data_IF_559392165144
#
_entry.id   IF_559392165144
#
_cell.length_a   1.000
_cell.length_b   1.000
_cell.length_c   1.000
_cell.angle_alpha   90.00
_cell.angle_beta   90.00
_cell.angle_gamma   90.00
#
_symmetry.space_group_name_H-M   'P 1'
#
loop_
_entity.id
_entity.type
_entity.pdbx_description
1 polymer ?
#
# COMPACT_ATOMS: atom_id res chain seq x y z
N UNK A 1 -9.17 14.98 -29.07
CA UNK A 1 -9.98 14.33 -30.13
C UNK A 1 -9.72 12.78 -29.11
N UNK A 2 -11.20 12.45 -29.36
CA UNK A 2 -11.30 11.00 -28.73
C UNK A 2 -10.86 10.11 -30.49
N UNK A 3 -9.95 9.25 -30.76
CA UNK A 3 -9.87 8.28 -32.06
C UNK A 3 -10.47 6.76 -31.20
N UNK A 4 -12.16 7.32 -31.88
CA UNK A 4 -12.65 5.94 -31.30
C UNK A 4 -11.71 4.56 -31.98
N UNK A 5 -11.69 3.75 -31.53
CA UNK A 5 -10.61 2.89 -32.23
C UNK A 5 -11.52 2.21 -32.89
N UNK A 6 -11.19 1.80 -34.27
CA UNK A 6 -12.34 1.23 -35.48
C UNK A 6 -12.57 -0.06 -35.46
N UNK A 7 -13.90 -0.75 -35.72
CA UNK A 7 -13.49 -2.29 -35.09
C UNK A 7 -12.43 -3.22 -36.11
N UNK A 8 -12.33 -2.71 -37.08
CA UNK A 8 -11.56 -3.45 -38.00
C UNK A 8 -10.13 -3.61 -37.28
N UNK A 9 -10.00 -2.44 -36.61
CA UNK A 9 -8.29 -2.34 -35.85
C UNK A 9 -7.95 -3.40 -35.31
N UNK A 10 -8.97 -3.45 -34.04
CA UNK A 10 -8.96 -4.68 -33.07
C UNK A 10 -8.96 -6.15 -33.86
N UNK A 11 -9.97 -5.97 -34.51
CA UNK A 11 -9.95 -7.69 -35.34
C UNK A 11 -8.59 -8.09 -35.39
N UNK A 12 -7.59 -7.63 -36.04
CA UNK A 12 -6.38 -7.80 -35.90
C UNK A 12 -5.46 -8.22 -34.83
N UNK A 13 -5.77 -7.40 -33.86
CA UNK A 13 -5.50 -7.80 -32.66
C UNK A 13 -5.52 -9.21 -32.29
N UNK A 14 -7.09 -8.99 -32.06
CA UNK A 14 -7.85 -10.40 -32.08
C UNK A 14 -7.41 -12.07 -32.75
N UNK A 15 -6.89 -11.90 -33.88
CA UNK A 15 -6.59 -12.75 -34.11
C UNK A 15 -5.08 -13.05 -33.86
N UNK A 16 -4.34 -12.34 -33.45
CA UNK A 16 -2.92 -12.63 -33.23
C UNK A 16 -2.42 -12.86 -31.97
N UNK A 17 -3.24 -12.83 -30.80
CA UNK A 17 -3.36 -13.06 -29.31
C UNK A 17 -3.92 -14.68 -28.68
N UNK A 18 -3.32 -15.30 -27.91
CA UNK A 18 -4.06 -16.60 -27.65
C UNK A 18 -5.04 -16.44 -26.77
N UNK A 19 -4.41 -15.10 -25.84
CA UNK A 19 -5.69 -14.72 -24.74
C UNK A 19 -6.71 -13.97 -25.19
N UNK A 20 -7.84 -13.64 -24.79
CA UNK A 20 -8.90 -12.43 -24.78
C UNK A 20 -9.00 -11.09 -25.27
N UNK A 21 -9.49 -10.47 -26.56
CA UNK A 21 -9.71 -9.50 -26.34
C UNK A 21 -11.08 -9.03 -26.47
N UNK A 22 -11.59 -8.54 -25.60
CA UNK A 22 -12.99 -7.86 -24.96
C UNK A 22 -13.21 -6.44 -25.61
N UNK A 23 -13.99 -6.29 -26.71
CA UNK A 23 -14.57 -5.22 -26.82
C UNK A 23 -16.20 -4.51 -26.78
N UNK A 24 -16.83 -5.52 -26.71
CA UNK A 24 -18.55 -5.69 -26.34
C UNK A 24 -18.37 -4.40 -25.66
N UNK A 25 -19.74 -3.28 -25.41
CA UNK A 25 -20.03 -2.36 -24.34
C UNK A 25 -20.27 -3.23 -22.80
N UNK A 26 -20.64 -4.10 -22.80
CA UNK A 26 -20.48 -4.83 -21.47
C UNK A 26 -19.26 -5.34 -20.70
N UNK A 27 -18.33 -5.61 -21.43
CA UNK A 27 -17.40 -6.44 -21.01
C UNK A 27 -16.44 -5.13 -20.86
N UNK A 28 -16.42 -4.25 -21.43
CA UNK A 28 -15.99 -2.50 -21.56
C UNK A 28 -16.14 -1.87 -20.35
N UNK A 29 -17.45 -1.96 -19.93
CA UNK A 29 -17.72 -1.57 -18.96
C UNK A 29 -17.65 -2.12 -17.44
N UNK A 30 -17.54 -3.56 -17.32
CA UNK A 30 -16.63 -4.05 -16.35
C UNK A 30 -15.77 -3.69 -15.78
N UNK A 31 -14.41 -2.95 -17.12
CA UNK A 31 -13.91 -2.82 -16.44
C UNK A 31 -13.34 -0.57 -16.65
N UNK A 32 -14.53 0.06 -17.00
CA UNK A 32 -14.79 0.89 -16.78
C UNK A 32 -14.81 2.31 -15.45
N UNK A 33 -14.57 1.49 -13.81
CA UNK A 33 -14.87 1.76 -12.98
C UNK A 33 -13.42 0.98 -12.22
N UNK A 34 -12.61 1.37 -10.77
CA UNK A 34 -12.38 0.76 -9.89
C UNK A 34 -12.84 1.21 -8.70
N UNK A 35 -12.43 1.38 -7.27
CA UNK A 35 -12.65 1.50 -5.92
C UNK A 35 -12.78 2.99 -5.64
N UNK A 36 -12.62 3.56 -6.96
CA UNK A 36 -12.84 5.18 -6.95
C UNK A 36 -14.07 5.80 -7.34
N UNK A 37 -14.32 6.90 -7.46
CA UNK A 37 -15.43 7.48 -7.66
C UNK A 37 -15.65 7.73 -9.34
N UNK A 38 -14.09 7.56 -10.04
CA UNK A 38 -13.98 7.60 -10.94
C UNK A 38 -14.87 6.86 -12.23
N UNK A 39 -14.89 7.35 -13.60
CA UNK A 39 -15.31 6.08 -14.61
C UNK A 39 -14.86 6.64 -16.25
N UNK A 40 -14.37 5.99 -16.54
CA UNK A 40 -13.82 5.99 -18.02
C UNK A 40 -14.02 4.67 -18.73
N UNK A 41 -14.88 4.20 -19.82
CA UNK A 41 -14.92 3.86 -20.59
C UNK A 41 -13.53 3.18 -21.19
N UNK A 42 -12.91 2.27 -21.13
CA UNK A 42 -11.69 1.62 -22.21
C UNK A 42 -11.79 1.09 -23.45
N UNK A 43 -10.90 1.47 -24.24
CA UNK A 43 -11.51 0.99 -25.93
C UNK A 43 -11.33 -0.37 -26.08
N UNK A 44 -10.79 -1.34 -25.56
CA UNK A 44 -10.90 -2.50 -25.25
C UNK A 44 -9.99 -2.90 -23.73
N UNK A 45 -10.52 -4.49 -23.61
CA UNK A 45 -9.63 -4.68 -22.83
C UNK A 45 -9.09 -6.32 -23.34
N UNK A 46 -7.87 -6.83 -23.16
CA UNK A 46 -6.76 -8.19 -23.15
C UNK A 46 -7.02 -7.93 -22.22
N UNK A 47 -7.26 -9.87 -21.93
CA UNK A 47 -6.91 -10.69 -20.80
C UNK A 47 -5.65 -12.01 -21.35
N UNK A 48 -4.21 -11.29 -21.34
CA UNK A 48 -3.06 -12.23 -21.86
C UNK A 48 -2.94 -13.13 -21.40
N UNK A 49 -3.33 -14.40 -22.41
CA UNK A 49 -2.31 -15.77 -21.32
C UNK A 49 -0.78 -16.17 -20.89
N UNK A 50 -0.07 -14.96 -21.50
CA UNK A 50 1.22 -15.20 -21.78
C UNK A 50 2.32 -13.31 -22.28
N UNK A 51 3.55 -13.32 -22.02
CA UNK A 51 3.66 -12.79 -22.28
C UNK A 51 4.02 -11.70 -23.81
N UNK A 52 3.78 -12.80 -24.85
CA UNK A 52 3.88 -12.55 -26.00
C UNK A 52 2.55 -11.86 -26.46
N UNK A 53 1.49 -12.38 -25.74
CA UNK A 53 0.29 -11.78 -26.21
C UNK A 53 0.21 -10.30 -25.27
N UNK A 54 1.15 -9.97 -24.36
CA UNK A 54 1.31 -8.53 -24.10
C UNK A 54 2.22 -7.75 -24.80
N UNK A 55 3.18 -8.19 -25.63
CA UNK A 55 4.40 -7.63 -26.42
C UNK A 55 3.15 -7.29 -27.48
N UNK A 56 2.74 -8.22 -27.98
CA UNK A 56 1.64 -8.14 -29.38
C UNK A 56 0.60 -7.22 -29.20
N UNK A 57 0.24 -6.95 -28.28
CA UNK A 57 -0.63 -5.99 -27.38
C UNK A 57 0.23 -4.64 -27.43
N UNK A 58 1.28 -4.19 -26.66
CA UNK A 58 2.09 -2.90 -26.28
C UNK A 58 2.55 -2.39 -28.19
N UNK A 59 2.97 -3.55 -29.02
CA UNK A 59 3.31 -3.36 -30.78
C UNK A 59 1.73 -2.85 -31.11
N UNK A 60 0.44 -3.50 -30.76
CA UNK A 60 -0.29 -2.71 -31.91
C UNK A 60 -0.95 -1.73 -31.27
N UNK A 61 -0.70 -1.01 -29.96
CA UNK A 61 -1.48 0.21 -29.69
C UNK A 61 -0.43 0.72 -29.53
N UNK A 62 1.16 0.57 -29.57
CA UNK A 62 2.13 1.80 -30.37
C UNK A 62 1.89 2.22 -31.51
N UNK A 63 1.83 1.22 -32.32
CA UNK A 63 1.03 1.49 -34.41
C UNK A 63 0.05 2.13 -33.95
N UNK A 64 -0.98 1.99 -33.43
CA UNK A 64 -2.37 2.83 -33.53
C UNK A 64 -2.38 4.06 -32.84
N UNK A 65 -1.02 4.29 -31.73
CA UNK A 65 -1.20 5.60 -30.85
C UNK A 65 -2.04 5.66 -29.90
N UNK A 66 -2.59 4.11 -29.40
CA UNK A 66 -3.60 4.07 -28.70
C UNK A 66 -2.46 4.02 -27.36
N UNK A 67 -3.15 4.17 -26.00
CA UNK A 67 -2.81 4.34 -24.46
C UNK A 67 -3.07 3.23 -24.13
N UNK A 68 -1.94 2.53 -23.22
CA UNK A 68 -1.79 1.23 -22.62
C UNK A 68 -2.42 1.15 -21.19
N UNK A 69 -2.89 0.59 -20.24
CA UNK A 69 -3.19 0.68 -18.91
C UNK A 69 -3.43 -1.02 -18.34
N UNK A 70 -1.99 -1.13 -17.99
CA UNK A 70 -1.51 -2.23 -16.86
C UNK A 70 -2.79 -2.49 -15.50
N UNK A 71 -3.40 -3.09 -15.71
CA UNK A 71 -4.36 -3.32 -14.41
C UNK A 71 -4.47 -4.68 -13.82
N UNK A 72 -3.90 -4.74 -12.51
CA UNK A 72 -4.23 -6.12 -11.46
C UNK A 72 -5.96 -6.06 -10.59
N UNK A 73 -6.28 -5.56 -9.48
CA UNK A 73 -7.23 -5.97 -8.83
C UNK A 73 -8.27 -4.92 -8.79
N UNK A 74 -8.03 -3.82 -9.45
CA UNK A 74 -8.50 -2.15 -9.54
C UNK A 74 -9.02 -2.11 -8.21
N UNK A 75 -8.01 -1.83 -7.45
CA UNK A 75 -8.40 -1.56 -6.01
C UNK A 75 -7.91 -0.23 -5.39
N UNK A 76 -7.50 0.31 -6.51
CA UNK A 76 -7.19 2.10 -6.68
C UNK A 76 -8.41 2.42 -6.20
N UNK A 77 -8.14 3.86 -5.45
CA UNK A 77 -8.80 4.86 -4.78
C UNK A 77 -8.90 6.14 -5.60
N UNK A 78 -8.27 6.60 -6.61
CA UNK A 78 -8.42 7.63 -6.67
C UNK A 78 -7.81 7.56 -8.30
N UNK A 79 -8.98 6.63 -8.94
CA UNK A 79 -8.88 6.55 -10.44
C UNK A 79 -7.45 6.55 -11.09
N UNK A 80 -6.36 5.71 -10.92
CA UNK A 80 -5.21 5.39 -11.86
C UNK A 80 -5.64 3.92 -12.64
N UNK A 81 -6.64 3.15 -12.23
CA UNK A 81 -6.91 2.09 -13.02
C UNK A 81 -8.09 2.10 -14.09
N UNK A 82 -8.42 3.81 -14.56
CA UNK A 82 -9.78 3.33 -15.34
C UNK A 82 -9.08 4.46 -16.03
N UNK A 83 -9.45 4.70 -17.92
CA UNK A 83 -8.67 5.56 -18.83
C UNK A 83 -9.07 5.15 -20.08
N UNK A 84 -9.36 6.13 -20.91
CA UNK A 84 -9.19 5.94 -22.40
C UNK A 84 -8.37 5.12 -23.45
N UNK A 85 -8.21 3.78 -23.03
CA UNK A 85 -6.73 2.99 -23.24
C UNK A 85 -7.39 1.55 -23.64
N UNK A 86 -6.37 0.65 -24.06
CA UNK A 86 -6.20 -0.58 -24.49
C UNK A 86 -5.91 -1.17 -22.46
N UNK A 87 -6.82 -1.81 -21.64
CA UNK A 87 -6.74 -2.27 -20.67
C UNK A 87 -6.27 -3.61 -20.44
N UNK A 88 -5.02 -4.42 -19.82
CA UNK A 88 -4.42 -5.25 -20.03
C UNK A 88 -4.55 -5.53 -18.90
N UNK A 89 -5.01 -6.90 -18.61
CA UNK A 89 -5.73 -7.47 -17.30
C UNK A 89 -4.25 -8.62 -16.69
N UNK A 90 -3.42 -8.23 -15.99
CA UNK A 90 -2.83 -9.34 -15.77
C UNK A 90 -3.24 -10.49 -14.78
N UNK A 91 -4.14 -10.32 -14.05
CA UNK A 91 -4.79 -10.91 -12.84
C UNK A 91 -5.06 -12.36 -13.08
N UNK A 92 -5.13 -12.54 -14.37
CA UNK A 92 -6.16 -13.89 -14.65
C UNK A 92 -5.14 -14.90 -15.07
N UNK A 93 -3.69 -14.70 -15.81
CA UNK A 93 -2.94 -15.95 -16.42
C UNK A 93 -1.44 -15.15 -16.10
N UNK A 94 -1.45 -14.38 -15.86
CA UNK A 94 0.39 -13.93 -15.28
C UNK A 94 0.35 -13.46 -13.44
N UNK A 95 0.13 -14.64 -13.30
CA UNK A 95 0.13 -14.69 -11.27
C UNK A 95 0.30 -15.82 -10.81
N UNK A 96 1.78 -16.33 -11.39
CA UNK A 96 2.80 -17.45 -10.56
C UNK A 96 3.89 -16.23 -10.15
N UNK A 97 4.41 -17.60 -9.02
CA UNK A 97 5.88 -17.55 -8.88
C UNK A 97 6.26 -18.30 -10.28
N UNK A 98 8.14 -17.23 -10.29
CA UNK A 98 8.26 -17.54 -11.40
C UNK A 98 9.99 -18.74 -10.71
N UNK A 99 10.10 -18.22 -9.69
CA UNK A 99 11.52 -18.43 -8.90
C UNK A 99 11.30 -18.15 -7.85
N UNK A 100 11.80 -18.95 -6.75
CA UNK A 100 11.78 -18.96 -5.60
C UNK A 100 12.93 -19.20 -4.73
N UNK A 101 13.90 -18.33 -3.73
CA UNK A 101 15.26 -18.54 -3.59
C UNK A 101 14.90 -18.62 -1.76
N UNK A 102 14.74 -19.41 -0.97
CA UNK A 102 14.31 -19.91 0.07
C UNK A 102 15.46 -18.95 1.13
N UNK A 103 17.03 -19.75 0.36
CA UNK A 103 18.01 -19.09 1.15
C UNK A 103 18.25 -17.94 1.52
N UNK A 104 17.89 -17.00 -0.02
CA UNK A 104 18.29 -15.63 -0.40
C UNK A 104 17.14 -15.35 0.13
N UNK A 105 16.08 -15.41 0.65
CA UNK A 105 14.68 -14.98 0.92
C UNK A 105 14.16 -14.06 -0.17
N UNK A 106 14.18 -14.34 -1.32
CA UNK A 106 13.72 -13.58 -2.72
C UNK A 106 12.60 -14.60 -3.29
N UNK A 107 12.29 -13.81 -4.00
CA UNK A 107 11.18 -14.22 -5.19
C UNK A 107 11.06 -13.91 -6.67
N UNK A 108 10.49 -14.39 -7.38
CA UNK A 108 10.52 -13.92 -8.50
C UNK A 108 9.10 -13.81 -9.14
N UNK A 109 8.17 -12.69 -9.44
CA UNK A 109 6.55 -12.97 -9.66
C UNK A 109 6.17 -12.24 -11.01
N UNK A 110 5.22 -13.23 -11.46
CA UNK A 110 4.35 -12.57 -12.51
C UNK A 110 3.56 -11.59 -12.34
N UNK A 111 3.55 -10.08 -12.63
CA UNK A 111 2.62 -8.89 -11.96
C UNK A 111 1.16 -9.26 -12.03
N UNK A 112 0.70 -10.27 -11.73
CA UNK A 112 -1.26 -10.57 -12.00
C UNK A 112 -1.00 -11.19 -10.42
N UNK A 113 -0.30 -11.73 -10.13
CA UNK A 113 -0.13 -12.62 -8.95
C UNK A 113 -0.50 -11.86 -7.51
N UNK A 114 -1.65 -12.33 -6.80
CA UNK A 114 -2.55 -11.54 -5.74
C UNK A 114 -1.86 -11.41 -4.43
N UNK A 115 -1.60 -10.66 -3.12
CA UNK A 115 -0.92 -10.72 -2.33
C UNK A 115 -0.80 -11.69 -1.41
N UNK A 116 -2.18 -12.33 -1.13
CA UNK A 116 -2.71 -13.52 0.03
C UNK A 116 -2.43 -14.87 -0.82
N UNK A 117 -2.63 -14.76 -2.45
CA UNK A 117 -2.12 -15.91 -3.23
C UNK A 117 -0.92 -16.44 -2.51
N UNK A 118 0.13 -15.03 -2.96
CA UNK A 118 1.09 -15.16 -2.86
C UNK A 118 1.74 -15.61 -1.66
N UNK A 119 1.43 -14.57 -0.41
CA UNK A 119 1.90 -15.23 0.98
C UNK A 119 1.33 -17.02 1.71
N UNK A 120 0.27 -17.20 1.05
CA UNK A 120 -0.13 -18.49 1.26
C UNK A 120 0.86 -19.39 0.55
N UNK A 121 1.56 -19.26 -0.42
CA UNK A 121 2.45 -19.68 -1.25
C UNK A 121 3.54 -19.92 -0.55
N UNK A 122 4.05 -18.82 0.14
CA UNK A 122 5.22 -18.74 0.51
C UNK A 122 5.37 -19.17 2.32
N UNK A 123 4.32 -19.27 2.79
CA UNK A 123 3.74 -19.97 4.75
C UNK A 123 4.87 -21.16 4.32
N UNK A 124 4.28 -22.51 3.49
CA UNK A 124 5.08 -23.58 3.34
C UNK A 124 6.54 -23.57 3.79
N UNK A 125 6.97 -22.32 3.65
CA UNK A 125 8.87 -22.20 3.66
C UNK A 125 9.20 -21.12 4.59
N UNK A 126 8.26 -21.10 5.60
CA UNK A 126 8.81 -20.22 6.98
C UNK A 126 8.63 -18.57 6.12
N UNK A 127 8.28 -18.15 5.58
CA UNK A 127 7.98 -16.85 4.10
C UNK A 127 7.19 -16.32 4.18
N UNK A 128 6.93 -14.69 3.99
CA UNK A 128 5.82 -13.97 3.69
C UNK A 128 6.31 -12.42 2.70
N UNK A 129 5.57 -12.36 2.31
CA UNK A 129 6.01 -10.62 1.68
C UNK A 129 5.26 -9.77 2.48
N UNK A 130 5.82 -8.68 3.21
CA UNK A 130 4.96 -8.42 4.67
C UNK A 130 4.70 -6.51 4.03
N UNK A 131 4.48 -6.16 2.68
CA UNK A 131 3.74 -5.18 2.47
C UNK A 131 2.38 -5.40 2.73
N UNK A 132 1.48 -4.89 3.69
CA UNK A 132 0.65 -5.54 3.83
C UNK A 132 -0.42 -4.31 3.33
N UNK A 133 -1.11 -4.50 2.69
CA UNK A 133 -2.69 -3.57 2.03
C UNK A 133 -4.12 -3.65 2.47
N UNK A 134 -5.11 -3.37 2.62
CA UNK A 134 -6.33 -3.62 3.35
C UNK A 134 -6.77 -4.53 2.46
N UNK A 135 -6.64 -4.62 1.25
CA UNK A 135 -7.06 -5.30 -0.42
C UNK A 135 -6.50 -6.32 -0.61
N UNK A 136 -5.55 -7.02 0.41
CA UNK A 136 -4.78 -8.21 0.12
C UNK A 136 -5.37 -9.10 -0.45
N UNK A 137 -6.60 -9.56 -0.50
CA UNK A 137 -7.26 -10.37 -1.14
C UNK A 137 -7.72 -10.53 -2.86
N UNK A 138 -7.30 -9.20 -3.21
CA UNK A 138 -7.16 -8.58 -4.69
C UNK A 138 -6.10 -8.34 -5.08
N UNK A 139 -5.25 -7.07 -4.09
CA UNK A 139 -4.51 -6.39 -4.72
C UNK A 139 -2.96 -7.24 -5.37
N UNK A 140 -2.87 -6.42 -6.47
CA UNK A 140 -1.85 -7.30 -7.37
C UNK A 140 -0.19 -7.17 -6.89
N UNK A 141 0.78 -8.03 -6.99
CA UNK A 141 2.14 -7.70 -7.19
C UNK A 141 2.25 -6.43 -8.09
N UNK A 142 1.72 -6.45 -8.91
CA UNK A 142 2.26 -5.21 -9.89
C UNK A 142 1.55 -4.35 -9.91
N UNK A 143 0.43 -4.28 -9.34
CA UNK A 143 -0.50 -3.11 -9.22
C UNK A 143 0.34 -2.43 -7.90
N UNK A 144 0.81 -3.11 -6.77
CA UNK A 144 1.21 -2.54 -5.42
C UNK A 144 3.01 -1.84 -6.02
N UNK A 145 3.61 -2.50 -6.60
CA UNK A 145 4.51 -1.90 -7.23
C UNK A 145 4.35 -0.36 -7.54
N UNK A 146 3.86 -0.48 -8.59
CA UNK A 146 2.67 0.43 -9.73
C UNK A 146 2.63 1.56 -8.54
N UNK A 147 1.97 1.70 -7.86
CA UNK A 147 1.57 2.06 -6.67
C UNK A 147 2.68 2.53 -5.78
N UNK A 148 3.47 2.04 -5.40
CA UNK A 148 4.45 2.17 -4.27
C UNK A 148 3.45 1.70 -3.29
N UNK A 149 2.60 0.70 -3.11
CA UNK A 149 1.68 0.44 -1.90
C UNK A 149 2.63 0.35 -0.32
N UNK A 150 1.83 0.28 0.73
CA UNK A 150 2.41 -0.04 1.87
C UNK A 150 1.05 0.14 2.66
N UNK A 151 0.96 -0.39 4.02
CA UNK A 151 0.43 -0.88 5.10
C UNK A 151 0.33 -0.51 6.46
N UNK A 152 0.14 -0.93 7.40
CA UNK A 152 0.21 -0.49 9.03
C UNK A 152 1.47 -0.92 9.56
N UNK A 153 2.27 -1.90 8.51
CA UNK A 153 3.85 -2.68 9.36
C UNK A 153 4.96 -1.66 8.13
N UNK A 154 4.52 -0.80 7.95
CA UNK A 154 5.49 -0.12 6.75
C UNK A 154 6.69 0.60 8.00
N UNK A 155 5.96 0.73 9.11
CA UNK A 155 7.19 1.25 10.26
C UNK A 155 8.14 0.49 9.97
N UNK A 156 8.21 -0.91 10.52
CA UNK A 156 8.94 -1.91 10.40
C UNK A 156 9.76 -2.74 9.29
N UNK A 157 8.44 -2.71 8.19
CA UNK A 157 9.11 -3.85 6.73
C UNK A 157 9.06 -2.63 5.78
N UNK A 158 9.17 -1.40 5.76
CA UNK A 158 8.76 -0.44 4.97
C UNK A 158 7.70 -0.31 3.99
N UNK A 159 7.82 0.07 2.59
CA UNK A 159 6.94 -0.05 1.54
C UNK A 159 7.42 -0.72 0.42
N UNK A 160 6.24 -1.07 -0.61
CA UNK A 160 7.14 -1.61 -2.01
C UNK A 160 8.29 -1.37 -1.99
N UNK A 161 8.63 -0.72 -2.58
CA UNK A 161 10.06 0.33 -2.88
C UNK A 161 11.22 -0.17 -2.24
N UNK A 162 11.13 -0.46 -0.98
CA UNK A 162 12.00 -1.58 0.03
C UNK A 162 12.10 -2.73 -0.05
N UNK A 163 10.94 -3.47 -0.32
CA UNK A 163 10.92 -4.83 -0.44
C UNK A 163 10.95 -5.42 -2.26
N UNK A 164 11.12 -4.36 -3.39
CA UNK A 164 11.40 -4.17 -5.11
C UNK A 164 12.89 -4.50 -5.09
N UNK A 165 12.93 -5.74 -5.26
CA UNK A 165 15.16 -5.67 -5.78
C UNK A 165 15.11 -5.32 -7.07
N UNK A 166 14.02 -5.98 -7.94
CA UNK A 166 14.64 -5.76 -9.66
C UNK A 166 12.80 -5.87 -9.66
N UNK A 167 13.00 -5.24 -11.57
CA UNK A 167 12.02 -5.65 -12.19
C UNK A 167 12.32 -5.62 -13.65
N UNK A 168 11.90 -7.03 -14.45
CA UNK A 168 11.78 -6.99 -15.72
C UNK A 168 10.86 -6.37 -16.65
N UNK A 169 10.71 -5.43 -17.49
CA UNK A 169 9.66 -4.56 -18.17
C UNK A 169 9.93 -4.74 -19.63
N UNK A 170 8.90 -4.43 -20.22
CA UNK A 170 9.40 -3.68 -21.74
C UNK A 170 8.91 -1.95 -22.13
N UNK A 171 9.72 -1.21 -22.30
CA UNK A 171 9.66 0.18 -22.39
C UNK A 171 8.76 0.17 -23.59
N UNK A 172 8.46 1.43 -23.76
CA UNK A 172 7.32 2.02 -24.93
C UNK A 172 8.11 1.94 -26.27
N UNK A 173 9.10 1.71 -26.32
CA UNK A 173 9.87 1.76 -27.76
C UNK A 173 9.37 0.09 -28.21
N UNK A 174 9.51 -1.02 -27.33
CA UNK A 174 9.33 -2.69 -27.29
C UNK A 174 10.56 -2.64 -26.82
N UNK A 175 11.29 -2.02 -26.26
CA UNK A 175 12.73 -2.49 -26.13
C UNK A 175 12.18 -3.74 -24.65
N UNK A 176 12.76 -4.35 -24.23
CA UNK A 176 13.00 -4.96 -23.17
C UNK A 176 14.45 -4.57 -22.25
N UNK A 177 13.89 -4.73 -21.01
CA UNK A 177 15.16 -3.79 -20.17
C UNK A 177 14.72 -4.77 -18.28
N UNK A 178 16.03 -4.98 -17.79
CA UNK A 178 16.03 -5.22 -16.42
C UNK A 178 16.22 -3.50 -15.72
N UNK A 179 15.31 -3.61 -14.81
CA UNK A 179 15.50 -2.68 -14.28
C UNK A 179 16.03 -3.06 -12.41
N UNK A 180 17.23 -2.79 -12.09
CA UNK A 180 18.09 -3.59 -10.65
C UNK A 180 18.99 -2.86 -9.87
N UNK A 181 19.27 -3.14 -9.16
CA UNK A 181 20.84 -2.40 -8.68
C UNK A 181 21.81 -2.15 -9.97
N UNK A 182 22.28 -0.55 -9.53
CA UNK A 182 23.39 -0.63 -10.49
C UNK A 182 24.68 -0.71 -9.96
N UNK A 183 25.54 -1.87 -10.57
CA UNK A 183 27.11 -2.37 -10.34
C UNK A 183 28.34 -1.63 -11.02
N UNK A 184 29.27 -1.69 -10.72
CA UNK A 184 30.17 -1.30 -11.98
C UNK A 184 30.16 -2.20 -12.84
N UNK A 185 29.93 -1.52 -14.58
CA UNK A 185 30.03 -2.71 -15.47
C UNK A 185 28.50 -2.54 -15.97
N UNK A 186 27.68 -2.88 -15.29
CA UNK A 186 25.97 -2.81 -15.41
C UNK A 186 26.06 -2.26 -16.67
N UNK A 187 25.17 -3.12 -17.77
CA UNK A 187 24.87 -2.64 -19.19
C UNK A 187 23.83 -2.74 -19.45
N UNK A 188 23.17 -1.38 -19.49
CA UNK A 188 21.64 -1.34 -19.76
C UNK A 188 21.83 -1.43 -21.53
N UNK A 189 20.67 -1.89 -22.37
CA UNK A 189 20.31 -1.75 -23.80
C UNK A 189 18.95 -1.26 -24.50
N UNK A 190 18.61 -0.92 -25.74
CA UNK A 190 17.26 -0.73 -25.93
C UNK A 190 17.30 1.39 -25.16
N UNK A 191 16.02 1.44 -25.20
CA UNK A 191 15.91 2.44 -24.69
C UNK A 191 16.07 2.96 -23.17
N UNK A 192 16.41 2.42 -22.40
CA UNK A 192 17.19 2.12 -21.19
C UNK A 192 18.53 2.61 -21.33
N UNK A 193 19.14 1.92 -21.85
CA UNK A 193 20.29 2.17 -22.01
C UNK A 193 20.59 3.66 -22.61
N UNK A 194 20.07 4.50 -23.73
CA UNK A 194 19.82 5.62 -24.12
C UNK A 194 19.71 6.71 -23.20
N UNK A 195 18.60 6.28 -21.77
CA UNK A 195 18.34 7.33 -21.08
C UNK A 195 18.88 7.04 -19.74
N UNK A 196 19.88 6.28 -19.42
CA UNK A 196 20.53 6.15 -18.30
C UNK A 196 21.95 6.91 -18.01
N UNK A 197 22.23 7.47 -18.83
CA UNK A 197 23.48 8.47 -18.91
C UNK A 197 22.39 9.95 -18.09
N UNK A 198 21.41 10.26 -18.84
CA UNK A 198 21.10 11.73 -18.63
C UNK A 198 20.29 11.41 -17.15
N UNK A 199 19.23 10.10 -16.56
CA UNK A 199 18.86 9.43 -15.24
C UNK A 199 19.64 10.09 -14.33
N UNK A 200 21.12 9.12 -14.25
CA UNK A 200 22.21 9.48 -13.34
C UNK A 200 22.46 10.70 -13.43
N UNK A 201 22.93 11.52 -14.47
CA UNK A 201 23.10 13.33 -14.39
C UNK A 201 21.41 13.76 -13.56
N UNK A 202 20.66 13.81 -13.72
CA UNK A 202 19.17 14.32 -13.02
C UNK A 202 19.91 14.15 -11.66
N UNK A 203 19.91 12.80 -11.34
CA UNK A 203 20.01 12.48 -10.02
C UNK A 203 21.29 13.21 -8.88
N UNK A 204 22.33 13.70 -9.86
CA UNK A 204 23.84 14.82 -9.50
C UNK A 204 23.31 16.25 -9.66
N UNK A 205 23.09 16.09 -10.72
CA UNK A 205 22.95 18.14 -11.12
C UNK A 205 21.96 18.51 -10.56
N UNK A 206 20.90 17.72 -9.79
CA UNK A 206 19.61 17.91 -8.98
C UNK A 206 19.37 17.93 -7.90
N UNK A 207 20.51 16.86 -6.95
CA UNK A 207 20.39 16.85 -5.63
C UNK A 207 20.05 17.50 -4.49
N UNK A 208 20.41 18.54 -4.64
CA UNK A 208 20.06 19.89 -3.69
C UNK A 208 18.34 20.39 -4.19
N UNK A 209 17.82 19.86 -5.18
CA UNK A 209 16.53 20.38 -5.37
C UNK A 209 15.64 19.25 -4.88
N UNK A 210 16.11 18.12 -5.31
CA UNK A 210 15.79 16.60 -4.75
C UNK A 210 15.87 16.56 -3.31
N UNK A 211 16.58 17.20 -2.57
CA UNK A 211 16.51 17.36 -0.90
C UNK A 211 15.66 17.76 -0.42
N UNK A 212 15.77 19.06 -1.07
CA UNK A 212 14.37 20.38 -0.30
C UNK A 212 13.20 20.25 -1.16
N UNK A 213 12.95 19.21 -2.48
CA UNK A 213 11.76 19.37 -2.61
C UNK A 213 10.48 18.13 -2.05
N UNK A 214 11.55 17.03 -1.30
CA UNK A 214 10.98 16.18 -1.36
C UNK A 214 10.56 15.89 0.31
N UNK A 215 8.77 15.39 0.95
CA UNK A 215 8.81 15.52 2.34
C UNK A 215 9.44 14.63 3.26
N UNK A 216 9.74 15.48 4.16
CA UNK A 216 10.29 14.16 5.18
C UNK A 216 9.92 13.72 5.90
N UNK A 217 8.61 12.50 5.89
CA UNK A 217 7.85 11.95 6.58
C UNK A 217 8.53 10.37 6.16
N UNK A 218 8.18 9.47 7.12
CA UNK A 218 8.29 8.46 7.04
C UNK A 218 7.40 7.43 5.81
N UNK A 219 5.83 7.94 5.22
CA UNK A 219 5.40 7.45 4.39
C UNK A 219 5.38 8.36 3.00
N UNK A 220 6.07 8.05 1.77
CA UNK A 220 6.17 8.81 1.34
C UNK A 220 6.19 7.83 -0.36
N UNK A 221 4.59 7.96 -0.82
CA UNK A 221 4.67 7.24 -1.82
C UNK A 221 3.81 8.16 -3.29
N UNK A 222 3.54 9.15 -3.44
CA UNK A 222 3.47 10.07 -4.31
C UNK A 222 4.52 10.41 -5.61
N UNK A 223 4.46 10.51 -6.67
CA UNK A 223 5.05 10.48 -7.93
C UNK A 223 6.29 9.42 -7.76
N UNK A 224 6.99 10.20 -8.54
CA UNK A 224 8.06 9.46 -9.06
C UNK A 224 9.34 9.55 -8.13
N UNK A 225 9.87 8.47 -7.87
CA UNK A 225 10.91 8.25 -6.87
C UNK A 225 12.65 8.94 -7.23
N UNK A 226 12.50 9.68 -7.79
CA UNK A 226 13.52 10.52 -8.98
C UNK A 226 14.84 10.57 -7.51
N UNK A 227 14.24 10.44 -6.35
CA UNK A 227 15.31 10.64 -5.10
C UNK A 227 16.17 9.10 -5.11
N UNK A 228 15.66 7.89 -6.26
CA UNK A 228 16.40 6.84 -6.13
C UNK A 228 17.50 6.96 -6.62
N UNK A 229 18.16 8.07 -7.88
CA UNK A 229 18.91 7.99 -9.01
C UNK A 229 19.92 8.71 -8.02
N UNK A 230 19.94 9.14 -6.52
CA UNK A 230 21.10 10.09 -6.10
C UNK A 230 21.90 8.67 -5.49
N UNK A 231 23.24 8.81 -5.47
CA UNK A 231 24.13 7.64 -5.35
C UNK A 231 24.01 7.29 -3.62
N UNK A 232 23.77 8.55 -2.77
CA UNK A 232 23.06 8.14 -1.37
C UNK A 232 21.53 7.56 -1.11
N UNK A 233 20.79 7.70 -1.85
CA UNK A 233 19.54 7.87 -1.91
C UNK A 233 18.96 6.85 -0.51
N UNK A 234 19.62 5.57 -0.32
CA UNK A 234 19.02 5.18 0.89
C UNK A 234 18.92 5.86 1.98
N UNK A 235 19.97 6.62 2.36
CA UNK A 235 20.38 8.07 3.24
C UNK A 235 19.13 8.80 3.77
N UNK A 236 18.11 9.48 2.53
CA UNK A 236 17.03 10.06 2.73
C UNK A 236 15.96 9.31 3.27
N UNK A 237 15.88 8.08 3.49
CA UNK A 237 14.80 7.27 4.39
C UNK A 237 14.88 7.17 5.42
N UNK A 238 14.65 7.27 6.22
CA UNK A 238 14.20 7.00 7.61
C UNK A 238 14.52 5.67 7.84
N UNK A 239 15.66 5.00 8.59
CA UNK A 239 16.05 3.29 8.47
C UNK A 239 16.55 3.28 7.19
N UNK A 240 16.73 3.81 6.18
CA UNK A 240 17.71 3.47 5.07
C UNK A 240 19.29 3.50 5.58
N UNK A 241 20.12 2.24 4.79
CA UNK A 241 21.06 2.13 4.95
C UNK A 241 22.27 3.08 4.44
N UNK A 242 23.02 3.77 4.58
CA UNK A 242 23.97 4.51 3.65
C UNK A 242 24.87 3.69 2.76
N UNK A 243 24.87 3.63 1.33
CA UNK A 243 26.00 2.68 0.64
C UNK A 243 25.02 1.85 -0.36
N UNK A 244 24.01 1.68 -0.21
CA UNK A 244 23.18 0.88 -0.83
C UNK A 244 23.37 0.60 -2.18
N UNK A 245 23.77 2.08 -2.95
CA UNK A 245 24.10 2.51 -4.40
C UNK A 245 22.48 2.54 -4.75
N UNK A 246 22.34 2.81 -6.56
CA UNK A 246 21.49 3.17 -6.96
C UNK A 246 20.36 2.30 -7.61
N UNK A 247 19.34 1.39 -7.32
CA UNK A 247 18.37 0.64 -7.92
C UNK A 247 17.51 1.26 -8.63
N UNK A 248 17.24 0.93 -9.57
CA UNK A 248 16.59 1.44 -11.14
C UNK A 248 14.98 0.68 -10.92
N UNK A 249 14.83 -0.19 -10.26
CA UNK A 249 13.51 -0.64 -10.05
C UNK A 249 12.96 0.14 -9.24
N UNK A 250 13.13 1.15 -8.67
CA UNK A 250 12.83 2.29 -7.63
C UNK A 250 11.89 3.32 -8.61
N UNK A 251 12.66 3.31 -9.95
CA UNK A 251 11.80 4.65 -10.19
C UNK A 251 10.56 3.78 -10.55
N UNK A 252 10.44 2.23 -11.20
CA UNK A 252 9.60 1.63 -11.66
C UNK A 252 8.43 1.70 -10.01
N UNK A 253 8.90 1.11 -9.06
CA UNK A 253 7.89 1.39 -8.01
C UNK A 253 7.44 3.01 -7.71
N UNK A 254 6.14 3.26 -7.93
CA UNK A 254 5.38 4.52 -7.81
C UNK A 254 5.37 5.17 -9.00
N UNK A 255 5.56 4.22 -10.25
CA UNK A 255 5.08 5.05 -11.62
C UNK A 255 3.93 5.05 -12.42
N UNK A 256 3.27 4.11 -11.32
CA UNK A 256 1.82 4.08 -11.62
C UNK A 256 1.59 3.37 -13.57
N UNK A 257 2.64 2.82 -13.77
CA UNK A 257 2.54 2.03 -14.91
C UNK A 257 2.78 3.41 -16.09
N UNK A 258 3.40 4.04 -15.84
CA UNK A 258 3.61 5.16 -16.92
C UNK A 258 5.17 5.92 -17.64
N UNK A 259 5.91 4.29 -16.93
CA UNK A 259 7.38 4.94 -17.63
C UNK A 259 7.67 3.34 -18.51
N UNK A 260 7.30 1.95 -17.96
CA UNK A 260 7.04 0.40 -18.80
C UNK A 260 6.12 -0.04 -17.67
N UNK A 261 5.98 -1.14 -18.71
CA UNK A 261 5.41 -2.58 -18.70
C UNK A 261 6.19 -3.37 -17.54
N UNK A 262 5.55 -3.82 -16.76
CA UNK A 262 6.39 -4.70 -15.56
C UNK A 262 5.80 -6.27 -16.18
N UNK A 263 6.62 -7.02 -16.21
CA UNK A 263 6.38 -7.92 -16.83
C UNK A 263 7.01 -9.50 -15.86
N UNK A 264 8.00 -9.27 -14.77
CA UNK A 264 8.46 -10.09 -13.60
C UNK A 264 8.64 -8.92 -12.33
N UNK A 265 8.89 -9.18 -11.32
CA UNK A 265 9.36 -8.57 -10.34
C UNK A 265 10.20 -9.07 -9.34
N UNK A 266 10.96 -8.93 -8.83
CA UNK A 266 12.00 -9.67 -8.01
C UNK A 266 11.95 -8.75 -6.45
N UNK A 267 11.37 -9.94 -5.34
CA UNK A 267 10.73 -9.35 -4.38
C UNK A 267 11.98 -9.53 -3.07
N UNK A 268 11.97 -8.88 -2.35
CA UNK A 268 12.49 -9.35 -0.93
C UNK A 268 11.46 -9.94 -0.24
N UNK A 269 11.68 -11.11 0.34
CA UNK A 269 10.54 -11.73 1.60
C UNK A 269 11.42 -11.75 3.28
N UNK A 270 10.50 -12.24 3.74
CA UNK A 270 11.10 -12.08 5.39
C UNK A 270 10.49 -13.32 6.15
N UNK A 271 10.92 -13.56 6.90
CA UNK A 271 10.67 -14.68 7.98
C UNK A 271 9.27 -14.20 8.43
N UNK A 272 8.21 -15.70 8.14
CA UNK A 272 6.89 -15.45 8.92
C UNK A 272 7.02 -15.32 10.40
N UNK A 273 6.91 -13.97 10.97
CA UNK A 273 6.40 -14.17 12.30
C UNK A 273 5.91 -14.94 12.90
N UNK A 274 6.34 -15.92 13.94
CA UNK A 274 5.64 -16.89 14.47
C UNK A 274 5.07 -16.73 16.08
N UNK A 275 5.56 -15.38 16.77
CA UNK A 275 5.02 -14.72 17.66
C UNK A 275 4.34 -13.33 17.38
N UNK A 276 3.78 -13.05 18.61
CA UNK A 276 2.86 -11.74 18.54
C UNK A 276 2.14 -11.56 19.67
N UNK A 277 2.20 -10.05 20.21
CA UNK A 277 1.10 -9.95 21.13
C UNK A 277 0.76 -8.66 20.97
N UNK A 278 -0.55 -7.65 21.05
CA UNK A 278 -0.86 -6.72 20.73
C UNK A 278 -1.08 -6.11 22.37
N UNK A 279 -0.96 -4.86 22.58
CA UNK A 279 -1.87 -3.76 23.41
C UNK A 279 -2.78 -3.09 22.73
N UNK A 280 -3.78 -2.38 23.68
CA UNK A 280 -4.50 -1.97 22.70
C UNK A 280 -5.10 -1.26 23.54
N UNK A 281 -4.44 0.34 23.50
CA UNK A 281 -4.43 1.74 24.28
C UNK A 281 -5.68 2.59 24.07
N UNK A 282 -6.30 3.12 24.69
CA UNK A 282 -7.86 3.68 25.14
C UNK A 282 -7.35 4.97 25.60
N UNK A 283 -8.02 5.95 24.30
CA UNK A 283 -7.24 7.39 25.08
C UNK A 283 -8.97 7.88 25.20
N UNK A 284 -9.16 8.90 25.71
CA UNK A 284 -10.49 9.66 25.78
C UNK A 284 -10.70 10.95 24.98
N UNK A 285 -9.89 11.20 23.86
CA UNK A 285 -9.68 12.31 22.62
C UNK A 285 -9.10 11.68 21.40
N UNK A 286 -9.44 11.56 20.65
CA UNK A 286 -9.14 11.22 19.44
C UNK A 286 -7.48 12.47 19.74
N UNK A 287 -7.25 13.79 19.83
CA UNK A 287 -6.37 14.53 19.86
C UNK A 287 -5.21 13.55 20.63
N UNK A 288 -5.70 13.08 21.73
CA UNK A 288 -4.55 12.57 22.87
C UNK A 288 -3.87 11.00 21.97
N UNK A 289 -4.61 10.12 21.49
CA UNK A 289 -4.56 9.10 20.65
C UNK A 289 -3.28 9.52 20.14
N UNK A 290 -3.45 10.63 18.44
CA UNK A 290 -2.59 10.79 18.28
C UNK A 290 -1.06 11.34 18.28
N UNK A 291 -1.27 12.02 19.75
CA UNK A 291 -0.32 12.68 20.32
C UNK A 291 0.85 11.57 20.89
N UNK A 292 0.35 10.93 21.28
CA UNK A 292 0.56 9.41 21.76
C UNK A 292 1.36 8.55 20.93
N UNK A 293 0.96 8.22 19.38
CA UNK A 293 1.51 7.64 18.59
C UNK A 293 3.07 8.13 18.66
N UNK A 294 3.67 9.81 18.85
CA UNK A 294 4.46 9.99 18.43
C UNK A 294 5.90 8.67 19.50
N UNK A 295 5.20 8.66 20.97
CA UNK A 295 5.42 7.94 21.78
C UNK A 295 5.82 6.59 22.30
N UNK A 296 4.65 6.07 21.56
CA UNK A 296 4.43 4.74 21.01
C UNK A 296 5.39 4.07 20.12
N UNK A 297 5.43 4.43 19.45
CA UNK A 297 6.89 4.25 18.17
C UNK A 297 8.09 4.11 18.52
N UNK A 298 8.47 4.83 19.96
CA UNK A 298 9.87 4.95 20.34
C UNK A 298 9.97 2.99 21.20
N UNK A 299 8.78 2.31 21.17
CA UNK A 299 9.15 0.88 22.06
C UNK A 299 9.35 -0.21 20.80
N UNK A 300 9.77 0.46 19.34
CA UNK A 300 9.79 -0.39 18.15
C UNK A 300 9.08 -1.56 18.15
N UNK A 301 7.11 -0.80 17.84
CA UNK A 301 6.13 -1.72 17.48
C UNK A 301 6.17 -2.24 16.22
N UNK A 302 6.09 -3.24 15.54
CA UNK A 302 5.67 -3.60 14.11
C UNK A 302 4.70 -2.96 13.92
N UNK A 303 3.27 -2.35 14.53
CA UNK A 303 2.32 -1.29 13.66
C UNK A 303 1.93 -0.54 14.95
N UNK A 304 1.51 0.69 14.49
CA UNK A 304 0.54 1.65 15.71
C UNK A 304 -1.00 1.99 14.95
N UNK A 305 -1.35 1.36 15.28
CA UNK A 305 -2.90 1.57 14.41
C UNK A 305 -4.45 1.88 15.00
N UNK A 306 -4.85 2.90 14.00
CA UNK A 306 -6.19 3.80 14.79
C UNK A 306 -7.47 3.25 14.44
N UNK A 307 -8.18 2.76 16.06
CA UNK A 307 -9.73 2.77 15.24
C UNK A 307 -10.65 3.99 16.02
N UNK A 308 -11.03 4.31 15.63
CA UNK A 308 -11.79 5.78 16.03
C UNK A 308 -13.07 5.14 16.52
N UNK A 309 -13.96 6.31 17.24
CA UNK A 309 -15.19 5.96 18.17
C UNK A 309 -16.27 5.14 17.38
N UNK A 310 -16.24 6.17 15.97
CA UNK A 310 -16.98 6.10 14.79
C UNK A 310 -17.00 4.26 14.35
N UNK A 311 -15.79 3.88 14.71
CA UNK A 311 -16.18 2.27 14.22
C UNK A 311 -16.12 1.32 14.96
N UNK A 312 -15.68 1.66 16.63
CA UNK A 312 -16.32 0.89 17.65
C UNK A 312 -17.51 1.08 17.77
N UNK A 313 -18.66 2.17 17.45
CA UNK A 313 -20.13 2.61 17.37
C UNK A 313 -20.45 1.11 16.19
N UNK A 314 -20.06 1.09 15.17
CA UNK A 314 -20.68 0.72 13.98
C UNK A 314 -20.45 -0.86 14.25
N UNK A 315 -18.97 -0.93 14.98
CA UNK A 315 -18.78 -2.16 15.19
C UNK A 315 -19.25 -3.12 15.93
N UNK A 316 -20.02 -2.50 17.39
CA UNK A 316 -20.48 -2.87 17.97
C UNK A 316 -22.28 -3.27 17.28
N UNK A 317 -22.35 -2.55 16.41
CA UNK A 317 -24.11 -3.07 15.88
C UNK A 317 -23.67 -4.32 14.86
N UNK A 318 -22.80 -4.67 14.14
CA UNK A 318 -22.45 -5.79 13.43
C UNK A 318 -22.22 -6.90 14.49
N UNK A 319 -23.56 -7.62 13.78
CA UNK A 319 -23.64 -9.40 15.04
C UNK A 319 -21.92 -10.00 14.67
N UNK A 320 -21.22 -10.14 13.99
CA UNK A 320 -19.64 -10.56 13.76
C UNK A 320 -19.01 -9.87 14.29
N UNK A 321 -18.91 -8.77 14.67
CA UNK A 321 -17.92 -7.82 15.27
C UNK A 321 -18.10 -7.66 16.86
N UNK A 322 -19.67 -7.78 17.49
CA UNK A 322 -19.75 -7.56 18.22
C UNK A 322 -18.87 -8.01 19.53
N UNK A 323 -18.51 -9.14 19.72
CA UNK A 323 -18.01 -9.81 20.56
C UNK A 323 -16.54 -9.67 20.63
N UNK A 324 -16.06 -9.19 19.34
CA UNK A 324 -14.26 -8.54 19.74
C UNK A 324 -14.48 -7.29 20.30
N UNK A 325 -15.43 -6.60 19.61
CA UNK A 325 -15.28 -4.92 20.89
C UNK A 325 -15.53 -4.86 21.73
N UNK A 326 -16.60 -6.11 22.81
CA UNK A 326 -17.18 -5.92 23.83
C UNK A 326 -15.65 -6.94 24.76
N UNK A 327 -14.61 -7.71 24.10
CA UNK A 327 -13.80 -8.08 24.75
C UNK A 327 -12.67 -7.14 24.54
N UNK A 328 -12.65 -6.48 23.86
CA UNK A 328 -11.29 -5.42 23.74
C UNK A 328 -11.59 -4.25 23.89
N UNK A 329 -12.48 -3.72 24.14
CA UNK A 329 -12.87 -2.16 24.05
C UNK A 329 -13.00 -2.00 25.69
N UNK A 330 -12.99 -1.58 26.25
CA UNK A 330 -13.28 -1.03 28.08
C UNK A 330 -13.80 0.28 27.67
N UNK A 331 -15.22 0.78 28.45
CA UNK A 331 -15.61 2.03 28.45
C UNK A 331 -15.92 2.52 27.02
N UNK A 332 -16.20 3.71 26.94
CA UNK A 332 -16.10 4.38 25.90
C UNK A 332 -15.02 5.31 25.50
N UNK A 333 -14.15 4.92 24.98
CA UNK A 333 -12.85 5.70 24.35
C UNK A 333 -13.08 6.64 23.07
N UNK A 334 -12.71 7.69 22.54
CA UNK A 334 -12.59 8.29 21.38
C UNK A 334 -11.97 7.64 20.61
N UNK A 335 -11.10 7.51 20.94
CA UNK A 335 -10.19 6.10 20.10
C UNK A 335 -9.53 5.57 21.05
N UNK A 336 -8.87 4.48 19.78
CA UNK A 336 -7.99 3.38 20.31
C UNK A 336 -6.44 3.51 19.48
N UNK A 337 -5.42 3.06 20.12
CA UNK A 337 -4.31 2.26 19.13
C UNK A 337 -3.70 0.71 19.87
N UNK A 338 -4.15 0.41 18.44
CA UNK A 338 -3.65 -1.26 18.41
C UNK A 338 -2.19 -1.08 18.21
N UNK A 339 -1.04 -1.31 19.43
CA UNK A 339 0.21 -1.10 19.46
C UNK A 339 0.56 -2.92 19.10
N UNK A 340 1.17 -3.53 18.03
CA UNK A 340 1.57 -4.88 17.78
C UNK A 340 3.33 -4.98 17.98
N UNK A 341 3.72 -6.34 18.66
CA UNK A 341 4.69 -6.64 18.35
C UNK A 341 5.06 -7.70 18.49
N UNK A 342 6.13 -8.19 17.44
CA UNK A 342 5.85 -9.89 16.72
C UNK A 342 7.85 -9.78 16.69
N UNK A 343 8.17 -9.65 17.85
CA UNK A 343 9.71 -10.44 17.88
C UNK A 343 9.82 -12.20 18.19
N UNK A 344 11.14 -12.56 17.32
CA UNK A 344 11.17 -14.25 17.81
C UNK A 344 10.84 -14.86 19.11
N UNK A 345 11.41 -14.19 20.02
CA UNK A 345 11.64 -14.01 21.46
C UNK A 345 9.88 -13.69 21.94
N UNK A 346 9.31 -14.44 23.07
CA UNK A 346 7.95 -14.34 23.18
C UNK A 346 8.63 -13.17 24.72
N UNK A 347 9.51 -13.90 25.29
CA UNK A 347 9.94 -13.00 26.52
C UNK A 347 10.10 -11.69 26.33
N UNK A 348 10.77 -11.16 25.21
CA UNK A 348 10.98 -10.00 24.35
C UNK A 348 9.82 -9.28 24.00
N UNK A 349 8.53 -9.66 23.42
CA UNK A 349 7.14 -9.19 23.36
C UNK A 349 6.48 -8.83 24.36
N UNK A 350 6.57 -9.94 25.39
CA UNK A 350 6.03 -10.09 26.99
C UNK A 350 6.77 -8.55 27.33
N UNK A 351 7.91 -8.27 27.65
CA UNK A 351 8.76 -6.87 27.70
C UNK A 351 8.29 -5.96 27.34
N UNK A 352 7.78 -5.91 25.91
CA UNK A 352 7.79 -4.22 25.39
C UNK A 352 5.87 -4.42 25.48
N UNK A 353 5.37 -5.32 26.06
CA UNK A 353 4.21 -5.00 26.46
C UNK A 353 4.22 -4.28 27.78
N UNK A 354 4.63 -4.77 28.73
CA UNK A 354 4.94 -3.91 30.03
C UNK A 354 5.44 -2.35 29.98
N UNK A 355 6.51 -2.38 29.38
CA UNK A 355 6.69 -1.14 28.84
C UNK A 355 5.81 -0.06 28.06
N UNK A 356 4.61 -0.68 27.26
CA UNK A 356 3.63 -0.26 26.50
C UNK A 356 2.77 0.30 27.52
N UNK A 357 2.80 -0.84 29.10
CA UNK A 357 2.09 0.00 29.97
C UNK A 357 2.17 1.02 30.86
N UNK A 358 3.77 0.57 30.73
CA UNK A 358 4.51 1.82 31.69
C UNK A 358 4.10 3.24 31.18
N UNK A 359 4.54 2.94 29.59
CA UNK A 359 4.58 4.45 28.74
C UNK A 359 3.42 4.98 28.60
N UNK A 360 1.77 4.18 28.57
CA UNK A 360 0.68 4.73 29.02
C UNK A 360 0.04 5.33 30.04
N UNK A 361 1.20 4.85 30.88
CA UNK A 361 0.68 5.22 32.93
C UNK A 361 1.69 6.68 32.97
N UNK A 362 2.81 7.08 32.05
CA UNK A 362 3.60 7.99 32.26
C UNK A 362 2.82 9.00 31.49
N UNK A 363 2.32 8.66 30.58
CA UNK A 363 0.97 9.94 29.39
C UNK A 363 0.12 9.88 30.23
N UNK A 364 -0.15 9.34 31.25
CA UNK A 364 -1.46 9.95 32.06
C UNK A 364 -2.39 8.68 31.69
N UNK A 365 -2.37 7.82 31.36
CA UNK A 365 -3.62 6.78 30.70
C UNK A 365 -3.11 5.19 31.75
N UNK A 366 -3.80 5.40 32.46
CA UNK A 366 -4.01 3.92 33.53
C UNK A 366 -5.54 3.53 34.03
N UNK A 367 -5.80 2.30 34.32
CA UNK A 367 -7.08 1.98 34.62
C UNK A 367 -7.42 2.41 36.06
N UNK A 368 -6.21 2.62 36.98
CA UNK A 368 -6.24 2.92 38.35
C UNK A 368 -6.29 4.63 38.69
N UNK A 369 -6.38 5.18 37.40
CA UNK A 369 -6.82 6.83 37.27
C UNK A 369 -8.03 6.95 37.64
N UNK A 370 -8.73 8.04 38.96
CA UNK A 370 -9.97 7.94 39.50
C UNK A 370 -10.15 9.41 38.87
N UNK A 371 -9.27 10.66 37.86
CA UNK A 371 -10.21 11.18 37.35
C UNK A 371 -10.52 11.59 36.54
N UNK A 372 -11.50 12.28 35.80
CA UNK A 372 -12.47 12.47 34.34
C UNK A 372 -12.52 11.46 33.86
N UNK A 373 -11.52 10.16 33.67
CA UNK A 373 -11.22 9.52 33.02
C UNK A 373 -10.56 8.80 32.78
N UNK A 374 -11.11 7.28 33.18
CA UNK A 374 -9.99 6.11 33.26
C UNK A 374 -9.86 4.94 32.14
N UNK A 375 -8.79 4.81 31.55
CA UNK A 375 -7.93 4.08 30.50
C UNK A 375 -6.79 3.36 30.52
N UNK A 376 -6.50 2.92 30.08
CA UNK A 376 -5.03 1.99 29.92
C UNK A 376 -4.93 1.33 28.65
N UNK A 377 -4.35 0.15 29.26
CA UNK A 377 -3.67 -1.02 28.03
C UNK A 377 -4.65 -2.50 28.50
N UNK A 378 -5.67 -3.14 26.90
CA UNK A 378 -6.03 -4.57 27.04
C UNK A 378 -4.90 -4.98 26.55
N UNK A 379 -4.73 -6.23 26.66
CA UNK A 379 -3.89 -7.06 26.43
C UNK A 379 -4.34 -8.02 25.66
N UNK A 380 -4.00 -8.29 24.42
CA UNK A 380 -4.66 -9.28 23.55
C UNK A 380 -3.09 -10.14 22.98
N UNK A 381 -3.26 -11.05 24.24
CA UNK A 381 -2.17 -12.37 23.90
C UNK A 381 -3.35 -13.77 23.29
N UNK A 382 -3.92 -13.59 23.20
CA UNK A 382 -4.86 -15.22 23.11
C UNK A 382 -4.22 -14.67 21.12
N UNK A 383 -4.07 -15.63 20.55
CA UNK A 383 -3.80 -15.56 19.37
C UNK A 383 -5.47 -15.73 17.90
N UNK A 384 -6.10 -15.96 18.41
CA UNK A 384 -8.25 -16.12 18.55
C UNK A 384 -8.25 -14.48 18.40
N UNK A 385 -8.13 -14.10 19.21
CA UNK A 385 -8.20 -12.59 19.35
C UNK A 385 -7.81 -11.38 18.39
N UNK A 386 -6.57 -11.94 18.67
CA UNK A 386 -5.79 -11.31 17.58
C UNK A 386 -6.27 -11.39 15.84
N UNK A 387 -6.20 -12.06 15.71
CA UNK A 387 -7.21 -12.67 14.21
C UNK A 387 -7.95 -11.97 14.69
N UNK A 388 -9.38 -12.14 15.18
CA UNK A 388 -10.72 -11.05 15.09
C UNK A 388 -10.34 -9.76 15.21
N UNK A 389 -9.39 -9.26 15.89
CA UNK A 389 -9.07 -7.19 15.77
C UNK A 389 -8.52 -7.24 14.48
N UNK A 390 -7.95 -8.26 13.88
CA UNK A 390 -6.83 -7.70 12.35
C UNK A 390 -8.55 -7.90 11.54
N UNK A 391 -8.98 -9.21 11.48
CA UNK A 391 -10.14 -9.22 10.41
C UNK A 391 -10.95 -7.89 10.73
N UNK A 392 -11.54 -7.45 11.97
CA UNK A 392 -12.21 -6.26 12.59
C UNK A 392 -11.83 -4.78 11.60
N UNK A 393 -10.15 -4.52 11.72
CA UNK A 393 -9.47 -3.33 11.09
C UNK A 393 -9.71 -3.54 9.53
N UNK A 394 -8.92 -4.67 9.32
CA UNK A 394 -9.47 -5.03 7.56
C UNK A 394 -10.98 -5.02 6.91
N UNK A 395 -11.92 -5.02 7.99
CA UNK A 395 -13.27 -5.07 7.39
C UNK A 395 -13.36 -3.43 7.65
N UNK A 396 -12.79 -2.40 8.20
CA UNK A 396 -13.04 -1.13 8.40
C UNK A 396 -13.83 -0.53 7.44
N UNK A 397 -13.32 -0.44 6.25
CA UNK A 397 -14.10 0.42 4.96
C UNK A 397 -15.42 -0.37 5.14
N UNK A 398 -15.64 -1.54 4.79
CA UNK A 398 -16.97 -2.20 4.52
C UNK A 398 -17.76 -1.81 5.42
N UNK A 399 -17.09 -1.35 6.96
CA UNK A 399 -17.66 -1.42 8.16
C UNK A 399 -18.21 0.39 8.18
N UNK A 400 -17.38 0.97 7.89
CA UNK A 400 -18.10 2.02 7.61
C UNK A 400 -19.10 2.33 7.08
N UNK A 401 -18.72 2.04 5.33
CA UNK A 401 -19.64 1.79 4.26
C UNK A 401 -21.14 1.47 4.87
N UNK A 402 -20.95 0.63 5.96
CA UNK A 402 -22.90 -0.14 6.29
C UNK A 402 -23.55 1.28 7.28
N UNK A 403 -23.02 2.16 7.04
CA UNK A 403 -23.70 3.75 7.94
C UNK A 403 -25.41 3.78 6.72
N UNK A 404 -26.19 3.79 7.70
CA UNK A 404 -27.37 3.55 7.21
C UNK A 404 -27.80 5.44 6.90
N UNK A 405 -27.10 6.03 6.60
CA UNK A 405 -27.00 7.36 6.65
C UNK A 405 -27.33 7.39 4.62
N UNK A 406 -28.05 8.32 4.21
CA UNK A 406 -27.94 8.67 2.98
C UNK A 406 -26.73 9.47 2.38
N UNK A 407 -26.13 9.94 3.27
CA UNK A 407 -24.77 10.39 3.20
C UNK A 407 -23.49 9.01 3.44
N UNK A 408 -22.75 9.10 2.46
CA UNK A 408 -21.68 7.99 2.36
C UNK A 408 -19.88 8.52 2.93
N UNK A 409 -19.24 8.16 3.70
CA UNK A 409 -18.05 8.76 3.82
C UNK A 409 -17.03 8.64 1.71
N UNK A 410 -16.71 9.46 2.08
CA UNK A 410 -15.91 9.51 0.20
C UNK A 410 -14.63 9.92 0.64
N UNK A 411 -13.84 8.57 0.38
CA UNK A 411 -12.61 8.60 -0.49
C UNK A 411 -11.93 9.86 -1.16
N UNK A 412 -11.65 11.19 -0.21
CA UNK A 412 -11.05 12.42 -0.45
C UNK A 412 -10.06 12.74 -0.18
N UNK A 413 -9.80 12.44 1.31
CA UNK A 413 -8.63 12.74 2.23
C UNK A 413 -7.42 11.81 2.38
N UNK A 414 -6.82 11.04 1.46
CA UNK A 414 -6.32 9.89 1.61
C UNK A 414 -4.74 9.78 1.46
N UNK A 415 -4.08 9.20 2.40
CA UNK A 415 -2.52 8.54 2.11
C UNK A 415 -2.17 10.11 2.52
N UNK A 416 -2.59 11.03 3.16
CA UNK A 416 -2.37 12.12 3.71
C UNK A 416 -0.83 12.20 4.66
N UNK A 417 0.57 12.11 4.79
CA UNK A 417 1.00 11.79 6.63
C UNK A 417 1.97 13.04 6.41
N UNK A 418 2.20 12.98 7.43
CA UNK A 418 2.94 14.11 8.65
C UNK A 418 3.79 13.72 8.89
N UNK A 419 5.18 14.51 9.83
CA UNK A 419 5.72 14.34 11.06
C UNK A 419 4.53 13.62 12.10
N UNK A 420 5.37 12.14 12.73
CA UNK A 420 4.65 12.11 13.83
C UNK A 420 4.05 13.12 14.72
N UNK A 421 5.35 14.46 14.90
CA UNK A 421 4.98 15.41 16.12
C UNK A 421 3.81 16.65 15.85
N UNK A 422 3.73 16.50 14.41
CA UNK A 422 2.53 17.52 14.24
C UNK A 422 1.47 16.50 14.12
N UNK A 423 1.27 14.95 14.12
CA UNK A 423 -0.19 14.52 13.87
C UNK A 423 -1.20 14.60 14.36
N UNK A 424 -0.73 15.59 15.72
CA UNK A 424 -2.19 15.34 16.82
C UNK A 424 -2.79 16.87 16.17
N UNK A 425 -1.61 17.65 15.86
CA UNK A 425 -2.60 19.40 15.27
C UNK A 425 -3.18 18.89 14.34
N UNK A 426 -2.31 18.50 13.59
CA UNK A 426 -3.12 17.93 12.16
C UNK A 426 -4.42 17.60 12.04
N UNK A 427 -4.77 16.49 12.92
CA UNK A 427 -5.89 15.93 12.89
C UNK A 427 -7.08 17.12 13.21
N UNK A 428 -6.29 17.59 14.42
CA UNK A 428 -7.16 18.86 15.34
C UNK A 428 -7.80 19.80 14.35
N UNK A 429 -6.64 19.65 13.47
CA UNK A 429 -7.53 21.62 12.18
C UNK A 429 -8.31 21.16 11.50
N UNK A 430 -8.13 19.94 10.84
CA UNK A 430 -9.38 18.79 10.03
C UNK A 430 -10.34 18.45 10.62
N UNK A 431 -10.54 18.37 11.75
CA UNK A 431 -11.98 18.09 12.27
C UNK A 431 -12.40 19.55 12.41
N UNK A 432 -11.79 20.36 13.39
CA UNK A 432 -12.06 21.82 13.00
C UNK A 432 -13.03 22.57 11.46
N UNK A 433 -12.03 22.25 10.74
CA UNK A 433 -12.36 22.40 8.96
C UNK A 433 -13.52 21.83 8.78
N UNK A 434 -13.91 20.41 9.30
CA UNK A 434 -15.38 19.41 9.05
C UNK A 434 -16.32 20.57 10.00
N UNK A 435 -16.12 20.99 11.32
CA UNK A 435 -17.00 21.62 12.34
C UNK A 435 -17.65 22.79 11.38
N UNK A 436 -16.53 23.67 11.17
CA UNK A 436 -17.25 24.62 10.08
C UNK A 436 -17.99 24.64 9.18
N UNK A 437 -17.90 23.52 8.62
CA UNK A 437 -18.59 23.14 7.18
C UNK A 437 -20.12 21.96 7.44
N UNK A 438 -20.01 21.83 8.57
CA UNK A 438 -21.11 21.22 9.07
C UNK A 438 -21.22 19.96 9.04
N UNK A 439 -19.69 19.38 8.42
CA UNK A 439 -19.15 17.91 7.90
C UNK A 439 -18.89 17.26 9.16
N UNK A 440 -19.30 15.87 9.12
CA UNK A 440 -18.18 14.72 10.14
C UNK A 440 -17.18 14.15 9.25
N UNK A 441 -16.11 13.64 10.18
CA UNK A 441 -15.02 12.92 9.92
C UNK A 441 -15.38 11.75 9.96
N UNK A 442 -15.22 10.47 8.91
CA UNK A 442 -14.50 9.31 9.59
C UNK A 442 -13.03 8.68 9.55
N UNK A 443 -12.38 8.22 10.38
CA UNK A 443 -10.97 8.20 10.53
C UNK A 443 -10.38 6.74 10.65
N UNK A 444 -9.44 6.05 10.10
CA UNK A 444 -8.72 5.10 10.18
C UNK A 444 -7.40 5.81 10.21
N UNK A 445 -6.22 5.40 10.41
CA UNK A 445 -4.76 5.78 10.38
C UNK A 445 -4.06 4.54 10.26
N UNK A 446 -2.64 4.49 9.43
CA UNK A 446 -1.49 3.88 10.29
C UNK A 446 -0.39 5.05 10.91
N UNK A 447 -1.23 5.07 12.40
CA UNK A 447 0.00 6.51 13.32
C UNK A 447 1.08 5.98 13.14
N UNK A 448 1.53 5.04 13.42
CA UNK A 448 3.35 4.73 13.20
C UNK A 448 4.22 5.31 12.68
N UNK A 449 3.81 5.54 11.63
CA UNK A 449 4.10 6.32 9.72
C UNK A 449 3.19 7.60 9.52
N UNK A 450 2.42 8.40 10.68
CA UNK A 450 1.97 9.59 10.34
C UNK A 450 1.01 9.56 8.94
N UNK A 451 0.36 8.55 8.52
CA UNK A 451 -0.30 8.16 7.82
C UNK A 451 -1.69 8.29 8.28
N UNK A 452 -2.65 9.36 7.56
CA UNK A 452 -4.44 9.03 7.58
C UNK A 452 -5.24 9.31 6.32
N UNK A 453 -6.14 8.40 6.76
CA UNK A 453 -7.73 8.50 5.74
C UNK A 453 -8.85 8.97 5.98
N UNK A 454 -9.13 9.68 6.14
CA UNK A 454 -10.23 10.91 6.29
C UNK A 454 -11.31 10.67 4.89
N UNK A 455 -12.70 10.56 5.51
CA UNK A 455 -13.44 10.56 4.75
C UNK A 455 -14.54 11.75 5.52
N UNK A 456 -14.67 12.59 4.69
CA UNK A 456 -15.97 13.45 4.94
C UNK A 456 -16.91 12.51 4.92
N UNK A 457 -18.33 12.71 5.62
CA UNK A 457 -19.65 12.30 5.15
C UNK A 457 -20.38 13.44 5.00
#
# INVERSE_FOLDING_TARGET
MHNDTKPQQLSSLKAGLSGAVLDDALSRGRYATDASIYQMMPHAVVIPENLDDVRRTLAFARREGIAVLPRGGGTSQCGQTVNHAIVIDNSKHLNRIIDLDVENKTCVVEPGIVLDDLNRQLKPHGLWFPVDVSTSSRATIGGMAGNNSCGGRSIRYGMMRDNVLGIDAIMADGSEAHFGPLTPGTKSTGQLGRLLPDLLAMGTDRAADILAGFPKVLRRVGGYNIDALMPDAMALRPGGAAGDGINLAHLLVGSEGTLAYSTAITLKLWPLPAKKLMGICHFPSFYKAMDAAQHLVTLDPVAVELIDDTMIELARSIAIFRPIVEEAVKGDPAALLVVEFAEDDMDENHRRLAQLHEMMANLGFGWDKTDEWCGGVVDAIDPAMQGRIAEMRKSGLNIMMSMKDSAKPVSFLEDCAVELSDLAEYTDQLIRIFDKHGAKGTWYAHASVGCLHVRPV
#
